data_IF_099017457214
#
_entry.id   IF_099017457214
#
_cell.length_a   1.000
_cell.length_b   1.000
_cell.length_c   1.000
_cell.angle_alpha   90.00
_cell.angle_beta   90.00
_cell.angle_gamma   90.00
#
_symmetry.space_group_name_H-M   'P 1'
#
loop_
_entity.id
_entity.type
_entity.pdbx_description
1 polymer ?
#
# COMPACT_ATOMS: atom_id res chain seq x y z
N UNK A 1 -14.27 -9.48 -0.11
CA UNK A 1 -13.61 -9.52 1.20
C UNK A 1 -12.20 -10.24 0.73
N UNK A 2 -11.58 -10.52 1.35
CA UNK A 2 -9.79 -10.65 1.18
C UNK A 2 -9.80 -12.11 1.62
N UNK A 3 -10.13 -13.15 0.60
CA UNK A 3 -9.91 -14.84 0.36
C UNK A 3 -8.90 -15.10 1.34
N UNK A 4 -7.75 -14.39 1.04
CA UNK A 4 -6.65 -15.22 1.74
C UNK A 4 -6.83 -14.98 3.43
N UNK A 5 -7.19 -13.98 3.96
CA UNK A 5 -7.31 -13.91 5.42
C UNK A 5 -8.65 -14.52 5.89
N UNK A 6 -9.36 -14.61 5.44
CA UNK A 6 -10.73 -15.91 5.10
C UNK A 6 -10.38 -17.44 6.10
N UNK A 7 -9.78 -17.68 4.78
CA UNK A 7 -9.07 -19.28 5.29
C UNK A 7 -7.96 -19.03 6.08
N UNK A 8 -7.19 -17.89 6.47
CA UNK A 8 -6.29 -18.25 7.76
C UNK A 8 -6.95 -17.81 8.61
N UNK A 9 -7.72 -16.96 9.15
CA UNK A 9 -8.91 -17.08 10.42
C UNK A 9 -9.73 -18.22 10.82
N UNK A 10 -10.38 -18.98 9.68
CA UNK A 10 -11.21 -20.40 9.53
C UNK A 10 -10.34 -21.21 10.10
N UNK A 11 -9.24 -21.41 9.52
CA UNK A 11 -7.93 -22.07 10.11
C UNK A 11 -7.47 -22.24 11.50
N UNK A 12 -7.39 -21.06 11.86
CA UNK A 12 -6.89 -20.70 13.62
C UNK A 12 -7.50 -20.35 14.40
N UNK A 13 -9.26 -19.86 13.99
CA UNK A 13 -9.79 -19.63 15.15
C UNK A 13 -10.99 -20.67 14.71
N UNK A 14 -11.45 -21.14 13.82
CA UNK A 14 -12.98 -21.77 13.17
C UNK A 14 -14.03 -20.85 13.43
N UNK A 15 -15.10 -21.46 13.77
CA UNK A 15 -16.06 -20.18 14.00
C UNK A 15 -16.33 -19.95 15.06
N UNK A 16 -15.16 -19.39 16.05
CA UNK A 16 -15.00 -18.57 17.02
C UNK A 16 -15.33 -17.09 16.95
N UNK A 17 -14.52 -17.04 15.76
CA UNK A 17 -14.47 -15.32 15.04
C UNK A 17 -15.99 -15.17 14.04
N UNK A 18 -16.34 -14.02 14.10
CA UNK A 18 -17.25 -13.93 12.97
C UNK A 18 -16.90 -12.29 12.58
N UNK A 19 -16.90 -11.93 11.03
CA UNK A 19 -16.74 -10.61 10.27
C UNK A 19 -17.94 -10.23 10.49
N UNK A 20 -17.29 -8.71 10.81
CA UNK A 20 -18.66 -8.04 11.34
C UNK A 20 -18.60 -7.16 9.55
N UNK A 21 -19.93 -7.41 8.78
CA UNK A 21 -20.09 -6.08 8.02
C UNK A 21 -20.89 -5.18 8.66
N UNK A 22 -20.37 -3.85 8.75
CA UNK A 22 -21.52 -2.79 8.47
C UNK A 22 -22.07 -2.34 7.88
N UNK A 23 -23.68 -1.95 7.93
CA UNK A 23 -24.18 -1.29 6.80
C UNK A 23 -23.68 0.25 6.23
N UNK A 24 -24.02 0.47 5.62
CA UNK A 24 -23.86 1.71 4.83
C UNK A 24 -23.52 3.07 5.88
N UNK A 25 -24.57 3.18 6.59
CA UNK A 25 -24.89 4.00 7.68
C UNK A 25 -24.10 4.58 8.53
N UNK A 26 -23.65 3.33 9.11
CA UNK A 26 -23.08 2.86 10.40
C UNK A 26 -21.40 3.04 10.30
N UNK A 27 -21.40 2.98 8.91
CA UNK A 27 -19.83 3.08 8.00
C UNK A 27 -19.65 4.59 8.01
N UNK A 28 -20.47 5.54 7.64
CA UNK A 28 -20.56 7.03 7.62
C UNK A 28 -20.94 7.34 9.17
N UNK A 29 -21.32 6.86 10.10
CA UNK A 29 -21.26 7.19 11.08
C UNK A 29 -19.80 7.12 11.95
N UNK A 30 -19.38 6.10 11.93
CA UNK A 30 -18.58 5.87 12.36
C UNK A 30 -16.75 6.23 11.52
N UNK A 31 -17.12 7.09 10.29
CA UNK A 31 -15.86 7.92 9.00
C UNK A 31 -15.82 9.21 10.24
N UNK A 32 -17.58 9.89 9.95
CA UNK A 32 -17.68 11.20 10.79
C UNK A 32 -17.34 11.61 11.97
N UNK A 33 -17.32 10.46 13.37
CA UNK A 33 -16.47 10.15 14.57
C UNK A 33 -15.37 10.18 14.21
N UNK A 34 -14.85 10.13 13.28
CA UNK A 34 -13.47 9.61 12.81
C UNK A 34 -12.55 10.98 12.55
N UNK A 35 -13.53 11.68 11.93
CA UNK A 35 -13.27 13.07 10.47
C UNK A 35 -13.40 14.07 12.12
N UNK A 36 -14.12 13.67 13.22
CA UNK A 36 -14.11 14.70 13.98
C UNK A 36 -13.17 14.96 15.08
N UNK A 37 -12.82 13.45 15.14
CA UNK A 37 -11.52 13.10 16.10
C UNK A 37 -9.86 13.96 15.47
N UNK A 38 -10.14 13.75 14.22
CA UNK A 38 -9.22 14.06 13.34
C UNK A 38 -8.48 15.30 13.01
N UNK A 39 -9.73 16.10 13.04
CA UNK A 39 -10.10 17.67 13.06
C UNK A 39 -9.68 18.32 13.99
N UNK A 40 -9.97 17.74 15.15
CA UNK A 40 -9.83 18.24 16.91
C UNK A 40 -7.53 18.21 17.37
N UNK A 41 -7.23 17.63 15.86
CA UNK A 41 -5.56 17.14 16.15
C UNK A 41 -5.06 17.99 14.57
N UNK A 42 -5.79 18.18 14.15
CA UNK A 42 -5.14 19.31 13.19
C UNK A 42 -4.96 17.91 11.58
N UNK A 43 -5.53 16.98 11.73
CA UNK A 43 -5.55 15.56 10.88
C UNK A 43 -6.61 15.73 10.37
N UNK A 44 -6.35 15.77 8.60
CA UNK A 44 -7.08 15.54 7.22
C UNK A 44 -7.29 14.00 7.48
N UNK A 45 -8.52 14.14 7.30
CA UNK A 45 -9.11 12.01 7.09
C UNK A 45 -9.48 12.30 5.69
N UNK A 46 -8.88 10.96 4.64
CA UNK A 46 -9.26 10.60 3.86
C UNK A 46 -10.02 9.42 3.40
N UNK A 47 -11.02 9.28 2.41
CA UNK A 47 -11.57 7.88 2.38
C UNK A 47 -10.41 7.44 0.73
N UNK A 48 -10.05 6.59 0.45
CA UNK A 48 -9.67 5.67 -0.76
C UNK A 48 -10.58 4.99 -1.81
N UNK A 49 -11.08 5.32 -2.82
CA UNK A 49 -11.71 4.17 -3.69
C UNK A 49 -13.50 3.93 -2.95
N UNK A 50 -13.71 4.57 -1.80
CA UNK A 50 -15.24 4.12 -1.48
C UNK A 50 -15.92 5.90 -1.51
N UNK A 51 -16.41 6.67 -2.35
CA UNK A 51 -16.72 7.52 -2.64
C UNK A 51 -18.31 8.01 -1.43
N UNK A 52 -18.99 6.57 -1.38
CA UNK A 52 -20.06 6.87 -0.45
C UNK A 52 -19.77 6.89 1.22
N UNK A 53 -18.08 7.51 1.53
CA UNK A 53 -18.20 7.62 2.74
C UNK A 53 -17.30 9.31 2.49
N UNK A 54 -17.37 10.19 1.63
CA UNK A 54 -16.60 11.15 1.46
C UNK A 54 -17.81 12.12 1.56
N UNK A 55 -17.55 13.20 2.09
CA UNK A 55 -18.29 14.09 2.72
C UNK A 55 -17.94 14.47 4.60
N UNK A 56 -18.66 15.52 4.81
CA UNK A 56 -18.28 15.96 6.56
C UNK A 56 -16.85 16.07 6.89
N UNK A 57 -16.08 16.60 6.31
CA UNK A 57 -14.74 16.47 6.90
C UNK A 57 -13.91 15.23 6.23
N UNK A 58 -14.37 14.80 5.44
CA UNK A 58 -13.80 13.46 5.31
C UNK A 58 -13.59 13.67 3.35
N UNK A 59 -12.29 13.72 2.78
CA UNK A 59 -11.71 13.81 1.78
C UNK A 59 -11.85 12.71 0.82
N UNK A 60 -11.98 12.85 -0.26
CA UNK A 60 -11.29 12.07 -1.59
C UNK A 60 -9.44 11.63 -1.55
N UNK A 61 -9.37 10.55 -0.92
CA UNK A 61 -7.61 10.25 -0.82
C UNK A 61 -7.11 10.11 -2.15
N UNK A 62 -5.96 10.51 -2.67
CA UNK A 62 -5.06 9.50 -3.50
C UNK A 62 -3.88 9.04 -2.76
N UNK A 63 -3.25 8.19 -3.18
CA UNK A 63 -2.17 7.47 -1.88
C UNK A 63 -0.83 7.60 -2.75
N UNK A 64 -1.11 8.30 -3.83
CA UNK A 64 0.11 8.77 -4.57
C UNK A 64 -0.16 10.17 -4.84
N UNK A 65 -0.09 11.13 -4.14
CA UNK A 65 -0.75 12.36 -4.42
C UNK A 65 0.15 13.37 -4.99
N UNK A 66 0.56 13.85 -6.18
CA UNK A 66 1.34 14.74 -7.07
C UNK A 66 0.79 15.96 -6.72
N UNK A 67 -0.24 16.40 -6.58
CA UNK A 67 -0.35 17.73 -6.38
C UNK A 67 -0.12 18.07 -4.85
N UNK A 68 -0.08 17.06 -4.10
CA UNK A 68 -0.40 17.51 -2.57
C UNK A 68 1.23 17.12 -2.33
N UNK A 69 2.55 15.95 -3.04
CA UNK A 69 3.52 16.34 -2.57
C UNK A 69 4.29 17.65 -3.07
N UNK A 70 3.82 17.99 -4.67
CA UNK A 70 4.21 19.11 -4.76
C UNK A 70 3.84 20.67 -4.24
N UNK A 71 2.73 20.88 -3.59
CA UNK A 71 2.60 21.50 -2.62
C UNK A 71 3.59 21.47 -1.43
N UNK A 72 4.11 20.59 -0.86
CA UNK A 72 5.06 20.66 0.27
C UNK A 72 6.56 20.72 -0.27
N UNK A 73 6.44 19.84 -1.21
CA UNK A 73 8.03 20.28 -1.89
C UNK A 73 8.54 21.00 -3.16
N UNK A 74 7.50 21.35 -3.52
CA UNK A 74 7.80 22.13 -4.96
C UNK A 74 7.73 21.34 -6.23
N UNK A 75 7.55 21.57 -7.26
CA UNK A 75 7.33 20.75 -8.26
C UNK A 75 8.98 20.49 -8.98
N UNK A 76 9.39 19.49 -7.85
CA UNK A 76 10.70 18.95 -8.38
C UNK A 76 11.26 17.72 -9.30
N UNK A 77 9.99 17.61 -9.86
CA UNK A 77 10.22 16.49 -11.04
C UNK A 77 8.56 16.77 -12.08
N UNK A 78 8.48 16.76 -13.31
CA UNK A 78 7.55 17.27 -14.27
C UNK A 78 5.77 16.13 -13.74
N UNK A 79 5.54 16.32 -13.71
CA UNK A 79 3.63 15.95 -13.21
C UNK A 79 3.24 14.47 -13.84
N UNK A 80 3.57 13.20 -12.74
CA UNK A 80 2.95 12.30 -13.73
C UNK A 80 1.81 11.87 -14.11
N UNK A 81 1.64 10.79 -14.83
CA UNK A 81 0.24 10.49 -15.17
C UNK A 81 -0.61 9.90 -14.01
N UNK A 82 -1.71 10.16 -14.30
CA UNK A 82 -2.98 9.40 -12.99
C UNK A 82 -2.64 8.05 -13.82
N UNK A 83 -2.59 6.99 -12.51
CA UNK A 83 -2.22 5.52 -12.54
C UNK A 83 -3.36 4.97 -11.91
N UNK A 84 -4.21 4.93 -12.11
CA UNK A 84 -5.44 4.28 -10.94
C UNK A 84 -5.37 2.31 -11.03
N UNK A 85 -5.33 1.88 -10.20
CA UNK A 85 -5.24 0.69 -9.85
C UNK A 85 -6.44 -0.48 -9.31
N UNK A 86 -7.30 0.75 -9.34
CA UNK A 86 -8.69 0.00 -9.50
C UNK A 86 -9.81 1.34 -9.38
N UNK A 87 -11.44 0.64 -9.23
CA UNK A 87 -12.07 1.58 -9.38
C UNK A 87 -12.04 2.75 -8.53
N UNK A 88 -13.01 3.81 -8.88
CA UNK A 88 -12.55 5.09 -7.30
C UNK A 88 -11.33 5.72 -7.45
N UNK A 89 -9.71 4.61 -7.47
CA UNK A 89 -8.46 5.37 -7.39
C UNK A 89 -8.33 6.86 -7.60
N UNK A 90 -7.58 7.63 -7.43
CA UNK A 90 -7.11 8.85 -7.59
C UNK A 90 -5.56 8.77 -8.18
N UNK A 91 -4.64 7.77 -7.86
CA UNK A 91 -3.24 7.65 -7.45
C UNK A 91 -2.52 8.44 -9.06
N UNK A 92 -1.11 9.17 -9.04
CA UNK A 92 -0.28 8.85 -9.81
C UNK A 92 0.54 7.82 -10.03
N UNK A 93 1.24 7.52 -10.73
CA UNK A 93 2.15 6.82 -11.31
C UNK A 93 3.43 6.64 -10.21
N UNK A 94 3.63 5.65 -10.21
CA UNK A 94 4.44 5.13 -8.70
C UNK A 94 4.75 3.69 -8.76
N UNK A 95 5.97 3.26 -8.08
CA UNK A 95 6.74 2.07 -7.91
C UNK A 95 7.00 1.56 -7.21
N UNK A 96 6.79 0.38 -7.04
CA UNK A 96 6.92 -0.31 -5.27
C UNK A 96 8.14 -0.79 -5.08
N UNK A 97 8.26 0.37 -4.16
CA UNK A 97 10.45 -0.92 -3.30
C UNK A 97 10.20 -1.75 -2.42
N UNK A 98 9.41 -1.95 -2.40
CA UNK A 98 8.47 -3.24 -0.89
C UNK A 98 8.94 -4.70 -1.80
N UNK A 99 9.76 -5.57 -0.97
CA UNK A 99 9.22 -6.74 -1.33
C UNK A 99 8.51 -7.69 -0.71
N UNK A 100 7.87 -8.57 -1.18
CA UNK A 100 6.96 -9.47 -0.45
C UNK A 100 7.27 -10.47 -0.36
N UNK A 101 6.41 -11.35 0.36
CA UNK A 101 7.24 -12.69 0.67
C UNK A 101 8.50 -12.88 1.21
N UNK A 102 8.96 -11.83 2.63
CA UNK A 102 10.54 -12.18 2.96
C UNK A 102 9.64 -11.47 4.74
N UNK A 103 8.88 -11.53 4.85
CA UNK A 103 8.01 -11.22 6.24
C UNK A 103 8.12 -12.32 6.93
N UNK A 104 8.28 -12.64 7.72
CA UNK A 104 8.61 -14.00 9.20
C UNK A 104 7.21 -13.96 10.30
N UNK A 105 6.62 -12.75 10.20
CA UNK A 105 5.53 -12.59 11.43
C UNK A 105 4.47 -13.67 11.23
N UNK A 106 3.96 -14.20 10.10
CA UNK A 106 3.08 -14.99 9.64
C UNK A 106 1.73 -14.47 10.17
N UNK A 107 1.38 -13.28 10.05
CA UNK A 107 0.21 -12.80 10.64
C UNK A 107 -1.25 -13.68 10.06
N UNK A 108 -2.12 -13.63 10.35
CA UNK A 108 -3.59 -14.16 10.25
C UNK A 108 -4.26 -13.53 8.62
N UNK A 109 -4.26 -12.15 9.24
CA UNK A 109 -4.27 -10.73 8.16
C UNK A 109 -2.67 -10.62 7.73
N UNK A 110 -2.38 -10.96 6.60
CA UNK A 110 -1.05 -10.83 5.87
C UNK A 110 -1.28 -10.26 4.58
N UNK A 111 -0.76 -8.91 4.41
CA UNK A 111 -1.25 -8.61 3.03
C UNK A 111 0.12 -9.02 2.33
N UNK A 112 1.57 -8.99 3.25
CA UNK A 112 3.08 -9.04 2.88
C UNK A 112 3.34 -10.47 1.87
N UNK A 113 2.35 -11.71 2.60
CA UNK A 113 3.17 -12.76 2.06
C UNK A 113 1.66 -13.62 1.82
N UNK A 114 2.32 -14.10 0.16
CA UNK A 114 1.21 -15.08 -0.22
C UNK A 114 1.33 -16.41 0.47
N UNK A 115 2.90 -16.99 0.80
CA UNK A 115 2.71 -17.99 1.61
C UNK A 115 3.78 -17.70 2.47
N UNK A 116 4.19 -18.36 3.92
CA UNK A 116 4.87 -18.30 5.10
C UNK A 116 5.98 -19.15 4.63
N UNK A 117 5.86 -20.28 3.81
CA UNK A 117 6.99 -21.38 3.62
C UNK A 117 7.75 -20.49 2.41
N UNK A 118 7.14 -19.84 1.42
CA UNK A 118 8.13 -19.15 0.66
C UNK A 118 9.09 -17.58 1.42
N UNK A 119 8.37 -17.24 2.33
CA UNK A 119 9.29 -16.28 3.33
C UNK A 119 10.19 -17.03 3.67
N UNK A 120 10.21 -17.83 4.23
CA UNK A 120 10.78 -19.06 5.15
C UNK A 120 12.04 -18.96 4.27
N UNK A 121 11.72 -19.50 3.52
CA UNK A 121 12.88 -19.92 2.15
C UNK A 121 13.82 -19.02 1.70
N UNK A 122 13.10 -17.29 1.15
CA UNK A 122 13.87 -16.50 1.07
C UNK A 122 14.47 -16.43 2.03
N UNK A 123 14.06 -16.12 3.45
CA UNK A 123 15.22 -15.58 4.47
C UNK A 123 15.95 -16.13 4.64
N UNK A 124 16.02 -17.37 5.07
CA UNK A 124 16.87 -18.62 4.41
C UNK A 124 17.99 -18.49 3.36
N UNK A 125 17.89 -18.14 2.69
CA UNK A 125 18.58 -17.59 1.35
C UNK A 125 19.09 -16.10 1.32
N UNK A 126 18.47 -15.57 2.46
CA UNK A 126 19.25 -13.81 2.05
C UNK A 126 20.74 -13.89 3.05
N UNK A 127 21.44 -12.77 1.97
CA UNK A 127 22.53 -12.75 2.29
C UNK A 127 22.92 -11.57 3.03
N UNK A 128 23.44 -11.42 4.32
CA UNK A 128 23.37 -10.21 4.80
C UNK A 128 23.76 -8.70 4.45
N UNK A 129 25.18 -9.46 3.29
CA UNK A 129 25.70 -8.49 2.88
C UNK A 129 25.06 -7.65 1.67
N UNK A 130 23.99 -8.10 1.10
CA UNK A 130 23.22 -7.99 0.07
C UNK A 130 22.21 -7.08 0.64
N UNK A 131 22.55 -6.02 -1.11
CA UNK A 131 21.24 -4.80 0.05
C UNK A 131 19.90 -5.38 -0.84
N UNK A 132 19.47 -6.81 -1.26
CA UNK A 132 18.04 -6.92 -1.36
C UNK A 132 17.81 -8.03 -0.03
N UNK A 133 16.90 -8.15 0.18
CA UNK A 133 16.18 -9.31 0.80
C UNK A 133 15.65 -10.73 0.62
N UNK A 134 16.06 -10.72 -1.34
CA UNK A 134 15.97 -11.72 -1.94
C UNK A 134 17.19 -12.51 -2.31
N UNK A 135 17.32 -13.85 -2.59
CA UNK A 135 18.56 -14.68 -2.91
C UNK A 135 19.05 -14.07 -4.38
N UNK A 136 20.41 -13.99 -4.51
CA UNK A 136 20.66 -13.38 -6.02
C UNK A 136 21.50 -12.02 -5.86
N UNK A 137 21.89 -11.79 -7.01
CA UNK A 137 22.26 -10.58 -7.90
C UNK A 137 20.95 -10.15 -8.33
N UNK A 138 20.56 -9.20 -8.04
CA UNK A 138 19.34 -9.09 -8.86
C UNK A 138 19.77 -7.67 -9.63
N UNK A 139 20.42 -8.27 -11.16
CA UNK A 139 20.27 -7.51 -11.85
C UNK A 139 19.04 -6.53 -11.89
N UNK A 140 19.47 -5.29 -11.84
CA UNK A 140 18.00 -4.05 -12.39
C UNK A 140 18.36 -4.95 -14.31
N UNK A 141 17.08 -5.80 -14.61
CA UNK A 141 17.58 -6.26 -16.14
C UNK A 141 16.20 -5.34 -16.29
N UNK A 142 17.07 -5.12 -17.83
CA UNK A 142 15.91 -4.08 -18.97
C UNK A 142 15.07 -4.27 -19.40
N UNK A 143 14.55 -5.71 -18.89
CA UNK A 143 13.52 -6.66 -19.44
C UNK A 143 12.22 -6.23 -19.15
N UNK A 144 11.54 -5.74 -20.11
CA UNK A 144 9.77 -5.84 -20.43
C UNK A 144 9.22 -6.33 -19.38
N UNK A 145 8.93 -5.86 -18.51
CA UNK A 145 7.80 -6.20 -16.90
C UNK A 145 7.52 -4.49 -16.99
N UNK A 146 6.15 -4.77 -15.75
CA UNK A 146 5.15 -3.29 -15.52
C UNK A 146 6.44 -3.25 -14.03
N UNK A 147 7.39 -2.83 -13.80
CA UNK A 147 8.00 -1.89 -12.94
C UNK A 147 9.31 -1.90 -13.72
N UNK A 148 8.87 -0.47 -14.61
CA UNK A 148 9.66 0.33 -15.38
C UNK A 148 9.63 1.20 -14.08
N UNK A 149 10.99 1.26 -13.42
CA UNK A 149 11.29 2.78 -13.36
C UNK A 149 12.33 3.50 -14.87
N UNK A 150 11.41 4.68 -15.20
CA UNK A 150 12.18 4.97 -16.37
C UNK A 150 13.59 5.60 -16.55
N UNK A 151 15.10 5.01 -17.29
CA UNK A 151 15.98 5.43 -16.85
C UNK A 151 16.36 6.75 -16.75
N UNK A 152 15.42 7.84 -16.47
CA UNK A 152 15.35 9.15 -16.05
C UNK A 152 15.00 9.09 -14.82
N UNK A 153 14.82 8.64 -14.18
CA UNK A 153 14.97 8.20 -12.89
C UNK A 153 15.75 7.54 -12.22
N UNK A 154 16.14 6.27 -12.80
CA UNK A 154 17.30 5.48 -12.11
C UNK A 154 18.76 6.16 -12.59
N UNK A 155 18.83 7.51 -13.04
CA UNK A 155 20.20 8.62 -12.79
C UNK A 155 20.98 8.11 -11.34
N UNK A 156 21.73 7.97 -11.53
CA UNK A 156 22.74 8.89 -10.00
C UNK A 156 22.16 9.74 -10.05
N UNK A 157 21.45 10.47 -9.14
CA UNK A 157 21.97 11.98 -8.95
C UNK A 157 23.46 11.90 -8.06
N UNK A 158 24.52 11.88 -8.20
CA UNK A 158 25.41 12.13 -6.98
C UNK A 158 24.58 13.59 -6.44
N UNK A 159 24.11 13.07 -4.85
CA UNK A 159 23.74 14.30 -4.29
C UNK A 159 25.19 14.52 -4.00
N UNK A 160 25.93 16.38 -4.53
CA UNK A 160 26.63 16.80 -3.93
C UNK A 160 27.34 16.87 -2.41
#
# INVERSE_FOLDING_TARGET
>A
RYRKAEVRFQKRFGDSIRWLELELEEKQKLVREMARIAERYGINLYSCCQPELVGEGVKRGSCVDYPHMASIFGEVVPAPRKSPTRAGCCCYESIDIGMYDTCLHDCVYCYANQDYRRALKRYRAHRPESPSLLPGEHQFSEYKGSNRIPSRYCQPKLIP
#
